data_IF_408152840001
#
_entry.id   IF_408152840001
#
_cell.length_a   1.000
_cell.length_b   1.000
_cell.length_c   1.000
_cell.angle_alpha   90.00
_cell.angle_beta   90.00
_cell.angle_gamma   90.00
#
_symmetry.space_group_name_H-M   'P 1'
#
loop_
_entity.id
_entity.type
_entity.pdbx_description
1 polymer ?
#
# COMPACT_ATOMS: atom_id res chain seq x y z
N UNK A 1 4.17 15.89 0.93
CA UNK A 1 4.36 16.85 1.50
C UNK A 1 5.55 16.88 2.06
N UNK A 2 6.29 18.09 1.71
CA UNK A 2 7.75 18.36 1.79
C UNK A 2 8.05 18.05 3.27
N UNK A 3 7.32 18.83 4.38
CA UNK A 3 7.40 18.78 5.83
C UNK A 3 7.76 17.10 5.83
N UNK A 4 7.02 16.28 5.93
CA UNK A 4 7.05 14.87 6.36
C UNK A 4 8.07 13.74 6.00
N UNK A 5 8.36 14.24 4.59
CA UNK A 5 9.60 13.69 4.09
C UNK A 5 11.20 14.18 4.20
N UNK A 6 11.35 15.54 4.57
CA UNK A 6 12.56 16.19 4.87
C UNK A 6 13.49 15.20 5.66
N UNK A 7 13.31 15.04 7.02
CA UNK A 7 13.97 13.89 7.20
C UNK A 7 14.54 12.93 6.44
N UNK A 8 13.95 12.23 5.66
CA UNK A 8 14.01 10.96 4.95
C UNK A 8 15.42 11.29 3.57
N UNK A 9 15.54 12.49 3.25
CA UNK A 9 16.73 13.15 2.40
C UNK A 9 17.95 13.52 3.04
N UNK A 10 17.89 13.33 4.71
CA UNK A 10 18.92 12.86 5.76
C UNK A 10 19.84 11.41 5.70
N UNK A 11 18.99 10.73 4.62
CA UNK A 11 19.87 9.63 4.42
C UNK A 11 20.42 9.03 3.68
N UNK A 12 21.34 8.83 3.27
CA UNK A 12 22.06 8.24 1.99
C UNK A 12 21.50 7.39 1.25
N UNK A 13 21.29 6.25 2.01
CA UNK A 13 20.11 4.98 1.60
C UNK A 13 19.07 5.28 1.03
N UNK A 14 18.12 6.36 1.68
CA UNK A 14 17.13 6.74 1.10
C UNK A 14 16.84 7.64 -0.47
N UNK A 15 17.82 8.81 -0.42
CA UNK A 15 18.35 9.12 -1.59
C UNK A 15 18.45 8.12 -2.58
N UNK A 16 19.41 7.52 -2.54
CA UNK A 16 20.10 6.64 -3.53
C UNK A 16 19.12 5.58 -3.76
N UNK A 17 18.15 5.27 -3.32
CA UNK A 17 16.57 4.27 -3.43
C UNK A 17 15.91 4.94 -4.22
N UNK A 18 15.71 6.19 -3.96
CA UNK A 18 14.41 7.28 -4.46
C UNK A 18 15.18 7.75 -5.90
N UNK A 19 16.43 7.80 -6.59
CA UNK A 19 17.04 7.79 -7.46
C UNK A 19 17.09 6.60 -8.52
N UNK A 20 17.07 5.45 -7.88
CA UNK A 20 16.55 4.46 -8.78
C UNK A 20 15.15 4.53 -8.88
N UNK A 21 14.31 4.30 -8.25
CA UNK A 21 12.68 4.26 -8.63
C UNK A 21 12.13 5.35 -9.23
N UNK A 22 13.08 6.26 -9.39
CA UNK A 22 12.75 7.79 -10.27
C UNK A 22 13.08 7.30 -11.84
N UNK A 23 14.36 6.75 -11.51
CA UNK A 23 14.80 6.16 -13.14
C UNK A 23 13.94 5.13 -14.03
N UNK A 24 12.62 4.25 -13.10
CA UNK A 24 11.90 3.49 -13.70
C UNK A 24 12.40 2.29 -13.98
N UNK A 25 13.48 1.85 -13.21
CA UNK A 25 14.44 0.49 -13.58
C UNK A 25 14.56 -0.26 -12.32
N UNK A 26 14.30 -1.32 -12.36
CA UNK A 26 14.59 -2.53 -11.28
C UNK A 26 13.92 -2.39 -9.92
N UNK A 27 14.49 -2.48 -8.65
CA UNK A 27 13.37 -2.63 -7.39
C UNK A 27 14.88 -2.24 -6.78
N UNK A 28 14.05 -2.22 -5.37
CA UNK A 28 15.36 -1.51 -4.37
C UNK A 28 14.41 -2.58 -2.82
N UNK A 29 15.40 -2.62 -2.25
CA UNK A 29 15.40 -3.60 -1.15
C UNK A 29 15.93 -2.97 0.19
N UNK A 30 14.85 -2.51 0.97
CA UNK A 30 15.34 -2.11 2.26
C UNK A 30 15.17 -2.91 3.52
N UNK A 31 16.31 -2.90 4.24
CA UNK A 31 16.09 -4.07 5.74
C UNK A 31 16.56 -2.90 6.94
N UNK A 32 15.95 -3.88 7.75
CA UNK A 32 16.54 -2.97 9.17
C UNK A 32 15.41 -2.01 9.62
N UNK A 33 14.34 -1.74 8.99
CA UNK A 33 13.35 -0.97 9.34
C UNK A 33 12.60 -1.67 10.42
N UNK A 34 12.03 -0.65 11.00
CA UNK A 34 10.87 -1.08 12.21
C UNK A 34 9.57 -0.09 11.59
N UNK A 35 8.88 -1.21 11.56
CA UNK A 35 6.89 -0.98 11.14
C UNK A 35 6.66 0.34 10.96
N UNK A 36 6.74 1.19 12.01
CA UNK A 36 6.52 3.05 11.89
C UNK A 36 7.65 3.36 10.61
N UNK A 37 8.71 3.30 10.74
CA UNK A 37 9.73 3.49 9.64
C UNK A 37 9.38 3.11 7.78
N UNK A 38 8.62 1.94 7.66
CA UNK A 38 8.56 1.33 6.99
C UNK A 38 7.72 2.08 5.83
N UNK A 39 6.28 2.32 6.47
CA UNK A 39 5.72 3.19 5.95
C UNK A 39 5.94 4.84 5.41
N UNK A 40 7.13 5.28 6.19
CA UNK A 40 7.19 6.68 6.06
C UNK A 40 8.12 6.73 5.19
N UNK A 41 9.22 5.63 5.12
CA UNK A 41 9.88 5.24 4.04
C UNK A 41 9.41 5.15 2.45
N UNK A 42 8.09 4.43 2.40
CA UNK A 42 7.25 3.89 1.35
C UNK A 42 6.29 4.81 1.08
N UNK A 43 6.24 6.07 1.89
CA UNK A 43 5.53 7.34 1.29
C UNK A 43 6.30 7.94 0.41
N UNK A 44 7.72 8.08 0.71
CA UNK A 44 8.55 9.34 0.66
C UNK A 44 9.02 8.55 -1.00
N UNK A 45 9.52 7.08 -0.82
CA UNK A 45 9.91 6.47 -1.90
C UNK A 45 9.18 6.58 -3.15
N UNK A 46 7.58 6.71 -2.80
CA UNK A 46 6.66 6.88 -3.60
C UNK A 46 5.97 8.16 -3.97
N UNK A 47 6.54 8.85 -3.69
CA UNK A 47 6.37 10.15 -4.09
C UNK A 47 7.26 10.47 -5.69
N UNK A 48 5.86 11.14 -6.41
CA UNK A 48 6.14 11.32 -7.96
C UNK A 48 4.68 9.94 -8.54
N UNK A 49 5.11 8.97 -8.00
CA UNK A 49 3.85 7.92 -8.38
C UNK A 49 2.40 8.28 -8.36
N UNK A 50 1.71 8.29 -9.31
CA UNK A 50 -0.20 8.72 -9.11
C UNK A 50 -0.84 7.56 -8.43
N UNK A 51 0.12 6.02 -8.67
CA UNK A 51 -0.46 4.94 -8.51
C UNK A 51 -0.04 4.09 -7.75
N UNK A 52 0.17 3.44 -6.67
CA UNK A 52 0.77 2.82 -5.63
C UNK A 52 0.00 1.71 -5.19
N UNK A 53 0.88 -0.18 -4.96
CA UNK A 53 0.43 -0.86 -4.46
C UNK A 53 1.22 -1.56 -3.41
N UNK A 54 0.49 -1.52 -2.37
CA UNK A 54 0.87 -1.82 -1.22
C UNK A 54 0.61 -3.49 -0.64
N UNK A 55 1.79 -4.67 -0.63
CA UNK A 55 1.48 -5.88 -0.55
C UNK A 55 1.67 -6.37 0.48
N UNK A 56 1.11 -6.81 1.31
CA UNK A 56 1.70 -7.20 2.64
C UNK A 56 0.95 -9.14 2.66
N UNK A 57 0.96 -9.77 3.89
CA UNK A 57 1.34 -10.60 4.43
C UNK A 57 -0.35 -11.57 4.87
N UNK A 58 -1.02 -10.67 5.20
CA UNK A 58 -2.24 -10.92 6.13
C UNK A 58 -3.57 -9.91 5.53
N UNK A 59 -4.56 -9.92 6.18
CA UNK A 59 -5.88 -8.85 5.93
C UNK A 59 -5.65 -8.26 7.10
N UNK A 60 -5.76 -8.51 8.49
CA UNK A 60 -5.11 -7.82 9.12
C UNK A 60 -4.38 -6.84 9.26
N UNK A 61 -2.90 -7.21 8.69
CA UNK A 61 -1.83 -6.28 8.59
C UNK A 61 -2.59 -5.14 7.80
N UNK A 62 -2.82 -5.56 6.58
CA UNK A 62 -3.48 -4.40 5.22
C UNK A 62 -4.28 -3.83 5.51
N UNK A 63 -5.20 -3.67 6.97
CA UNK A 63 -6.09 -2.98 7.23
C UNK A 63 -5.72 -2.30 8.23
N UNK A 64 -4.70 -2.78 8.78
CA UNK A 64 -3.30 -2.01 9.86
C UNK A 64 -2.99 -0.85 9.03
N UNK A 65 -2.39 -1.13 8.16
CA UNK A 65 -1.47 -0.51 7.06
C UNK A 65 -2.72 0.50 6.14
N UNK A 66 -3.54 0.33 6.20
CA UNK A 66 -4.33 1.41 5.44
C UNK A 66 -5.32 2.27 6.52
N UNK A 67 -5.34 1.84 8.09
CA UNK A 67 -4.91 3.19 8.65
C UNK A 67 -4.10 3.64 8.99
N UNK A 68 -2.86 2.67 9.04
CA UNK A 68 -1.77 3.98 9.04
C UNK A 68 -1.37 4.75 8.12
N UNK A 69 -0.93 4.09 6.78
CA UNK A 69 -0.70 4.73 5.56
C UNK A 69 -2.26 6.42 5.40
N UNK A 70 -3.13 6.06 5.79
CA UNK A 70 -3.98 6.58 5.63
C UNK A 70 -3.77 8.32 6.01
N UNK A 71 -2.61 8.11 7.17
CA UNK A 71 -2.39 9.72 7.69
C UNK A 71 -1.54 10.30 6.49
N UNK A 72 -1.01 9.74 5.71
CA UNK A 72 0.49 10.22 4.62
C UNK A 72 -0.46 10.34 3.36
N UNK A 73 -1.43 9.43 2.69
CA UNK A 73 -2.22 10.00 1.76
C UNK A 73 -3.69 9.33 2.02
N UNK A 74 -4.43 10.36 2.29
CA UNK A 74 -6.20 9.90 2.54
C UNK A 74 -6.63 9.00 0.79
N UNK A 75 -5.96 9.46 -0.13
CA UNK A 75 -6.72 8.25 -0.93
C UNK A 75 -5.88 6.99 -1.32
N UNK A 76 -5.64 6.52 0.17
CA UNK A 76 -5.69 4.75 0.38
C UNK A 76 -6.76 3.86 0.77
N UNK A 77 -6.93 2.99 -0.33
CA UNK A 77 -7.69 2.08 -0.23
C UNK A 77 -7.44 0.73 0.28
N UNK A 78 -8.01 -0.03 0.96
CA UNK A 78 -7.98 -1.33 0.91
C UNK A 78 -8.99 -2.11 0.44
N UNK A 79 -8.12 -3.30 -0.16
CA UNK A 79 -8.58 -4.67 -1.70
C UNK A 79 -8.59 -5.19 -0.08
N UNK A 80 -9.78 -5.99 -0.11
CA UNK A 80 -10.07 -6.94 0.38
C UNK A 80 -9.75 -8.20 0.23
N UNK A 81 -8.69 -9.43 0.92
CA UNK A 81 -8.69 -10.73 0.40
C UNK A 81 -9.85 -11.52 0.51
N UNK A 82 -9.50 -12.79 0.01
CA UNK A 82 -10.23 -13.55 0.12
C UNK A 82 -10.21 -14.22 1.29
N UNK A 83 -9.79 -14.09 2.36
CA UNK A 83 -10.03 -14.96 3.51
C UNK A 83 -11.05 -14.08 4.62
N UNK A 84 -10.83 -13.01 4.22
CA UNK A 84 -12.02 -11.37 4.81
C UNK A 84 -13.33 -11.87 4.55
N UNK A 85 -13.47 -12.12 3.48
CA UNK A 85 -15.04 -13.13 3.15
C UNK A 85 -15.28 -13.80 3.65
N UNK A 86 -14.69 -15.21 3.89
CA UNK A 86 -15.10 -16.00 4.83
C UNK A 86 -15.68 -15.34 6.30
N UNK A 87 -14.64 -14.60 6.87
CA UNK A 87 -15.13 -13.94 7.90
C UNK A 87 -16.17 -12.91 8.34
N UNK A 88 -16.44 -12.42 7.09
CA UNK A 88 -17.86 -11.62 7.21
C UNK A 88 -18.73 -12.28 6.46
N UNK A 89 -19.26 -13.40 6.31
CA UNK A 89 -20.17 -14.43 5.12
C UNK A 89 -21.52 -13.77 5.65
N UNK A 90 -21.93 -13.41 7.26
CA UNK A 90 -22.77 -12.96 7.77
C UNK A 90 -23.17 -11.31 8.02
N UNK A 91 -21.49 -10.45 7.02
CA UNK A 91 -22.18 -9.30 6.88
C UNK A 91 -21.73 -8.84 5.51
N UNK A 92 -22.92 -9.07 4.89
CA UNK A 92 -23.43 -8.87 3.46
C UNK A 92 -21.96 -9.03 2.77
N UNK A 93 -22.10 -9.89 1.97
CA UNK A 93 -20.59 -10.33 0.61
C UNK A 93 -20.81 -9.09 0.35
N UNK A 94 -22.20 -8.14 -0.27
CA UNK A 94 -22.54 -7.35 -1.31
C UNK A 94 -21.41 -6.18 -0.66
N UNK A 95 -21.34 -6.03 0.73
CA UNK A 95 -19.98 -4.53 1.07
C UNK A 95 -19.02 -4.87 0.38
N UNK A 96 -18.40 -6.37 0.37
CA UNK A 96 -16.77 -6.36 0.24
C UNK A 96 -16.68 -6.67 -1.09
N UNK A 97 -17.84 -6.81 -1.80
CA UNK A 97 -17.70 -6.37 -3.58
C UNK A 97 -17.80 -5.02 -4.13
N UNK A 98 -18.17 -4.70 -3.15
CA UNK A 98 -18.58 -2.66 -3.45
C UNK A 98 -16.73 -2.43 -2.63
N UNK A 99 -16.88 -2.54 -2.17
CA UNK A 99 -15.17 -2.03 -1.84
C UNK A 99 -13.95 -2.67 -3.16
N UNK A 100 -14.11 -4.25 -3.12
CA UNK A 100 -13.42 -4.25 -4.51
C UNK A 100 -13.73 -3.52 -5.58
N UNK A 101 -14.88 -3.42 -5.83
CA UNK A 101 -15.38 -2.79 -7.23
C UNK A 101 -14.54 -0.94 -7.34
N UNK A 102 -14.64 -0.58 -5.87
CA UNK A 102 -14.53 1.19 -5.62
C UNK A 102 -13.09 1.07 -5.84
N UNK A 103 -12.01 -0.11 -5.67
CA UNK A 103 -10.57 0.25 -6.10
C UNK A 103 -10.42 -0.36 -7.72
N UNK A 104 -10.78 -1.19 -8.04
CA UNK A 104 -11.01 -1.51 -9.17
C UNK A 104 -11.07 -0.30 -10.46
N UNK A 105 -12.25 0.33 -10.35
CA UNK A 105 -12.91 2.11 -10.34
C UNK A 105 -11.51 3.01 -10.41
N UNK A 106 -11.22 3.36 -9.34
CA UNK A 106 -10.18 3.89 -8.82
C UNK A 106 -8.90 3.67 -10.27
N UNK A 107 -8.53 2.51 -10.14
CA UNK A 107 -7.34 2.45 -11.43
C UNK A 107 -7.53 2.18 -12.49
N UNK A 108 -8.77 1.82 -12.95
CA UNK A 108 -9.16 2.37 -14.31
C UNK A 108 -9.06 3.40 -14.81
N UNK A 109 -9.76 4.18 -13.69
CA UNK A 109 -10.02 5.65 -14.35
C UNK A 109 -8.66 6.42 -13.94
N UNK A 110 -7.89 5.75 -13.79
CA UNK A 110 -6.27 6.21 -13.34
C UNK A 110 -5.98 7.53 -12.75
N UNK A 111 -7.08 7.30 -11.58
CA UNK A 111 -7.32 7.99 -10.14
C UNK A 111 -6.04 8.27 -9.07
N UNK A 112 -5.32 9.24 -9.06
CA UNK A 112 -4.40 8.81 -8.10
C UNK A 112 -4.39 8.30 -6.81
N UNK A 113 -4.03 7.09 -6.64
CA UNK A 113 -4.53 5.94 -5.33
C UNK A 113 -3.38 5.48 -4.86
N UNK A 114 -3.65 4.75 -3.58
CA UNK A 114 -2.54 3.80 -2.71
C UNK A 114 -3.52 2.96 -2.53
N UNK A 115 -3.28 1.75 -2.80
CA UNK A 115 -3.77 0.36 -2.77
C UNK A 115 -2.97 -0.40 -1.90
N UNK A 116 -3.69 -0.95 -0.84
CA UNK A 116 -3.03 -2.06 0.19
C UNK A 116 -3.80 -3.38 0.06
N UNK A 117 -2.70 -4.28 -0.39
CA UNK A 117 -3.69 -5.37 -0.10
C UNK A 117 -2.89 -6.83 0.15
N UNK A 118 -3.31 -8.10 0.29
CA UNK A 118 -2.65 -8.94 0.70
C UNK A 118 -2.61 -10.49 -0.38
N UNK A 119 -1.41 -11.20 -0.41
CA UNK A 119 -1.16 -12.05 -1.26
C UNK A 119 -1.65 -13.29 -0.33
N UNK A 120 -2.19 -13.14 1.22
CA UNK A 120 -1.80 -14.49 1.82
C UNK A 120 -3.04 -15.92 1.06
N UNK A 121 -4.44 -15.27 0.39
CA UNK A 121 -4.92 -15.87 -0.52
C UNK A 121 -4.51 -16.81 -1.70
N UNK A 122 -3.44 -16.39 -1.84
CA UNK A 122 -3.22 -17.08 -3.19
C UNK A 122 -2.30 -18.52 -2.77
N UNK A 123 -2.33 -18.98 -1.58
CA UNK A 123 -2.03 -20.48 -0.72
C UNK A 123 -3.32 -21.28 -0.57
N UNK A 124 -4.26 -20.59 -1.21
CA UNK A 124 -5.38 -21.21 -0.90
C UNK A 124 -6.28 -21.78 -2.00
N UNK A 125 -5.14 -21.63 -3.58
CA UNK A 125 -5.04 -21.44 -5.21
C UNK A 125 -4.99 -23.08 -5.24
N UNK A 126 -3.85 -23.46 -4.82
CA UNK A 126 -2.60 -24.65 -4.27
C UNK A 126 -3.76 -25.88 -3.88
#
# INVERSE_FOLDING_TARGET
MKVLTAPLWELAEFEEGKALLDRGKGHVAFSGLYDSQKLHMVYGLSDGFTQKIIVTFSDKRAREIGAEYGFYDRRTMVYPGKDLIFYQADVSGGDLVRERMRVLRALLEKRPVTIVTTVSYTHLTL
#
